data_IF_508238414155
#
_entry.id   IF_508238414155
#
_cell.length_a   1.000
_cell.length_b   1.000
_cell.length_c   1.000
_cell.angle_alpha   90.00
_cell.angle_beta   90.00
_cell.angle_gamma   90.00
#
_symmetry.space_group_name_H-M   'P 1'
#
loop_
_entity.id
_entity.type
_entity.pdbx_description
1 polymer ?
#
# COMPACT_ATOMS: atom_id res chain seq x y z
N UNK A 1 -13.31 -1.11 19.16
CA UNK A 1 -13.81 -0.58 18.27
C UNK A 1 -12.95 0.48 17.60
N UNK A 2 -12.83 0.69 16.54
CA UNK A 2 -11.69 1.56 16.04
C UNK A 2 -11.92 2.63 16.04
N UNK A 3 -11.34 3.74 16.44
CA UNK A 3 -11.63 4.81 16.65
C UNK A 3 -11.64 5.38 15.18
N UNK A 4 -12.82 5.60 14.34
CA UNK A 4 -12.70 6.43 13.01
C UNK A 4 -12.38 7.84 12.85
N UNK A 5 -12.07 7.98 14.39
CA UNK A 5 -12.05 9.51 14.21
C UNK A 5 -10.91 9.99 14.33
N UNK A 6 -9.86 9.51 14.58
CA UNK A 6 -8.19 9.45 15.16
C UNK A 6 -8.17 8.99 13.17
N UNK A 7 -7.32 10.16 12.74
CA UNK A 7 -6.90 9.54 11.22
C UNK A 7 -5.42 9.22 11.08
N UNK A 8 -5.30 8.33 10.33
CA UNK A 8 -4.19 7.61 9.65
C UNK A 8 -3.24 8.19 9.13
N UNK A 9 -3.78 8.95 8.13
CA UNK A 9 -3.09 9.55 6.76
C UNK A 9 -3.88 11.34 7.32
N UNK A 10 -2.32 11.97 6.99
CA UNK A 10 -2.09 13.34 7.38
C UNK A 10 -1.69 13.77 5.66
N UNK A 11 -1.80 15.32 4.96
CA UNK A 11 -1.42 15.78 3.55
C UNK A 11 -1.29 17.37 4.27
N UNK A 12 -0.68 18.06 4.00
CA UNK A 12 -0.41 19.38 4.36
C UNK A 12 -0.77 19.98 3.48
N UNK A 13 -1.54 21.05 3.26
CA UNK A 13 -2.42 21.95 2.54
C UNK A 13 -2.03 22.94 2.11
N UNK A 14 -2.23 23.99 1.18
CA UNK A 14 -1.77 25.29 1.22
C UNK A 14 -3.51 26.58 2.01
N UNK A 15 -4.43 25.59 1.83
CA UNK A 15 -6.08 26.16 1.72
C UNK A 15 -6.69 24.98 2.66
N UNK A 16 -6.87 24.88 3.34
CA UNK A 16 -7.64 23.98 4.13
C UNK A 16 -9.00 23.59 3.72
N UNK A 17 -9.76 25.22 3.47
CA UNK A 17 -10.86 25.42 2.46
C UNK A 17 -11.40 25.20 1.33
N UNK A 18 -10.42 25.00 0.63
CA UNK A 18 -10.00 24.93 -0.90
C UNK A 18 -9.75 22.73 -0.85
N UNK A 19 -8.91 22.41 -0.27
CA UNK A 19 -8.99 21.13 0.26
C UNK A 19 -10.65 20.37 0.53
N UNK A 20 -10.89 21.39 1.32
CA UNK A 20 -12.64 20.74 1.63
C UNK A 20 -13.19 20.55 0.72
N UNK A 21 -13.27 21.87 -0.29
CA UNK A 21 -14.55 21.95 -1.31
C UNK A 21 -13.76 19.99 -2.19
N UNK A 22 -12.60 20.58 -2.46
CA UNK A 22 -12.11 19.30 -3.46
C UNK A 22 -12.49 17.48 -2.60
N UNK A 23 -11.84 17.22 -1.39
CA UNK A 23 -12.23 16.16 -0.79
C UNK A 23 -13.82 16.17 -0.76
N UNK A 24 -14.51 17.29 0.21
CA UNK A 24 -16.34 16.66 0.15
C UNK A 24 -16.99 16.81 -1.76
N UNK A 25 -16.34 18.28 -1.78
CA UNK A 25 -17.91 18.70 -2.89
C UNK A 25 -17.41 17.78 -4.32
N UNK A 26 -16.46 17.54 -4.42
CA UNK A 26 -15.66 16.70 -6.04
C UNK A 26 -15.81 15.22 -5.50
N UNK A 27 -14.81 14.93 -4.90
CA UNK A 27 -14.33 13.69 -4.14
C UNK A 27 -15.55 12.79 -3.32
N UNK A 28 -17.12 13.56 -2.79
CA UNK A 28 -17.79 12.83 -2.07
C UNK A 28 -17.76 12.54 -0.60
N UNK A 29 -16.25 12.79 -0.26
CA UNK A 29 -15.87 12.84 1.35
C UNK A 29 -16.81 13.19 2.28
N UNK A 30 -17.27 12.42 3.23
CA UNK A 30 -17.93 12.92 4.68
C UNK A 30 -16.84 13.44 5.64
N UNK A 31 -17.56 15.20 5.58
CA UNK A 31 -16.93 15.95 6.67
C UNK A 31 -16.87 15.30 8.10
N UNK A 32 -15.78 15.20 8.71
CA UNK A 32 -15.77 14.69 10.43
C UNK A 32 -16.03 15.18 10.87
N UNK A 33 -14.86 16.72 10.53
CA UNK A 33 -14.10 17.59 11.68
C UNK A 33 -13.60 18.80 11.19
N UNK A 34 -13.95 20.04 11.08
CA UNK A 34 -13.12 21.39 10.66
C UNK A 34 -12.68 21.92 12.19
N UNK A 35 -11.44 22.77 12.42
CA UNK A 35 -11.11 23.36 13.11
C UNK A 35 -10.67 24.57 12.52
N UNK A 36 -11.01 25.79 12.34
CA UNK A 36 -10.60 26.97 11.81
C UNK A 36 -9.59 28.00 12.70
N UNK A 37 -9.61 27.56 13.56
CA UNK A 37 -8.89 28.05 14.44
C UNK A 37 -7.24 27.52 15.01
N UNK A 38 -7.29 26.31 14.64
CA UNK A 38 -6.26 25.27 14.89
C UNK A 38 -5.82 24.99 13.26
N UNK A 39 -6.26 25.69 12.30
CA UNK A 39 -5.81 25.32 10.38
C UNK A 39 -5.61 23.63 10.14
N UNK A 40 -7.29 22.81 10.90
CA UNK A 40 -7.04 21.87 10.27
C UNK A 40 -8.78 21.14 10.17
N UNK A 41 -8.70 19.98 9.25
CA UNK A 41 -9.79 19.52 9.12
C UNK A 41 -9.29 18.34 8.99
N UNK A 42 -10.47 17.14 9.23
CA UNK A 42 -10.73 15.79 9.33
C UNK A 42 -11.55 15.28 8.21
N UNK A 43 -11.58 14.67 7.14
CA UNK A 43 -12.64 13.80 6.27
C UNK A 43 -12.71 12.75 6.35
N UNK A 44 -13.54 11.93 6.32
CA UNK A 44 -13.94 10.55 5.78
C UNK A 44 -13.89 10.21 4.12
N UNK A 45 -13.11 9.53 3.87
CA UNK A 45 -12.87 8.82 2.70
C UNK A 45 -13.23 7.74 2.27
N UNK A 46 -14.54 6.74 2.21
CA UNK A 46 -14.39 5.49 2.44
C UNK A 46 -14.05 4.85 3.73
N UNK A 47 -15.05 5.13 4.95
CA UNK A 47 -14.13 4.81 5.91
C UNK A 47 -12.30 4.85 6.15
N UNK A 48 -11.80 5.87 5.81
CA UNK A 48 -10.61 6.31 6.20
C UNK A 48 -11.09 7.90 6.06
N UNK A 49 -10.39 8.08 7.59
CA UNK A 49 -10.09 9.22 8.28
C UNK A 49 -8.91 10.01 7.88
N UNK A 50 -8.93 11.43 6.92
CA UNK A 50 -7.52 12.04 6.39
C UNK A 50 -8.10 13.23 7.19
N UNK A 51 -6.39 13.60 7.41
CA UNK A 51 -6.13 15.02 8.25
C UNK A 51 -5.78 15.86 7.04
N UNK A 52 -6.50 16.92 6.79
CA UNK A 52 -6.00 18.07 6.01
C UNK A 52 -5.73 19.23 7.34
N UNK A 53 -3.85 19.46 7.13
CA UNK A 53 -3.14 20.01 7.85
C UNK A 53 -3.00 21.55 7.23
N UNK A 54 -3.55 22.80 7.28
CA UNK A 54 -2.87 23.90 7.12
C UNK A 54 -1.62 24.51 7.16
N UNK A 55 -0.87 25.91 6.53
CA UNK A 55 0.60 26.35 6.73
C UNK A 55 -0.05 26.93 8.53
N UNK A 56 -0.94 26.87 8.97
CA UNK A 56 -1.04 27.44 10.45
C UNK A 56 -0.89 26.66 11.25
N UNK A 57 -0.92 25.10 11.32
CA UNK A 57 -1.28 24.51 12.01
C UNK A 57 0.22 23.56 12.53
N UNK A 58 0.36 23.66 13.66
CA UNK A 58 1.49 22.93 14.20
C UNK A 58 2.03 21.75 13.90
N UNK A 59 2.76 21.06 14.85
CA UNK A 59 2.83 20.25 15.38
C UNK A 59 1.33 18.96 14.76
N UNK A 60 1.28 18.30 14.16
CA UNK A 60 0.43 17.56 13.67
C UNK A 60 0.32 15.74 14.20
N UNK A 61 1.62 15.77 14.58
CA UNK A 61 1.68 14.26 14.35
C UNK A 61 0.93 13.85 15.78
N UNK A 62 0.29 14.51 16.59
CA UNK A 62 -0.63 14.15 18.05
C UNK A 62 -1.87 14.03 17.74
N UNK A 63 -2.31 14.36 16.23
CA UNK A 63 -3.59 14.02 15.86
C UNK A 63 -3.97 12.74 14.95
N UNK A 64 -2.43 12.45 14.57
CA UNK A 64 -2.77 10.68 14.16
C UNK A 64 -2.50 9.74 14.95
N UNK A 65 -3.16 8.90 14.71
CA UNK A 65 -2.93 7.32 15.55
C UNK A 65 -1.32 6.93 15.83
N UNK A 66 -0.30 6.35 16.65
CA UNK A 66 0.65 5.91 16.60
C UNK A 66 1.17 5.61 15.40
N UNK A 67 0.56 4.90 14.84
CA UNK A 67 1.08 4.41 13.17
C UNK A 67 0.77 4.85 12.13
N UNK A 68 -0.01 6.23 12.03
CA UNK A 68 -0.47 7.26 11.50
C UNK A 68 1.03 8.08 10.40
N UNK A 69 0.47 8.35 9.28
CA UNK A 69 1.66 8.92 8.47
C UNK A 69 1.20 9.88 8.11
N UNK A 70 2.72 11.17 7.87
CA UNK A 70 2.23 12.18 7.21
C UNK A 70 2.52 12.40 5.73
N UNK A 71 2.10 12.44 5.13
CA UNK A 71 2.52 12.49 3.37
C UNK A 71 3.13 13.24 2.66
N UNK A 72 4.33 12.70 2.33
CA UNK A 72 5.75 13.78 1.68
C UNK A 72 4.95 14.39 0.36
N UNK A 73 5.34 15.59 0.54
CA UNK A 73 4.80 16.65 -1.33
C UNK A 73 4.65 15.81 -2.32
N UNK A 74 3.78 15.84 -2.74
CA UNK A 74 3.86 15.16 -4.26
C UNK A 74 3.34 13.90 -4.14
N UNK A 75 3.29 13.13 -2.92
CA UNK A 75 2.92 11.86 -2.34
C UNK A 75 1.76 11.60 -3.23
N UNK A 76 1.36 10.04 -2.75
CA UNK A 76 0.04 9.54 -2.90
C UNK A 76 -1.12 9.15 -1.41
N UNK A 77 -2.04 9.26 -1.47
CA UNK A 77 -3.07 9.62 -0.56
C UNK A 77 -3.95 7.97 -1.19
N UNK A 78 -4.14 6.60 -0.77
CA UNK A 78 -4.45 5.44 -1.23
C UNK A 78 -6.29 4.86 -0.38
N UNK A 79 -6.99 5.14 -0.80
CA UNK A 79 -8.23 4.52 -0.56
C UNK A 79 -8.81 3.67 -1.27
N UNK A 80 -9.04 2.29 -0.41
CA UNK A 80 -9.95 1.14 -0.78
C UNK A 80 -11.30 1.74 -1.00
N UNK A 81 -11.85 1.60 -2.09
CA UNK A 81 -13.66 1.69 -2.55
C UNK A 81 -13.78 0.03 -3.00
N UNK A 82 -15.42 -0.20 -2.73
CA UNK A 82 -15.71 -1.41 -3.11
C UNK A 82 -15.56 -2.01 -4.74
N UNK A 83 -16.07 -0.42 -5.17
CA UNK A 83 -16.36 -0.70 -6.83
C UNK A 83 -15.68 0.27 -7.11
N UNK A 84 -14.98 0.01 -8.18
CA UNK A 84 -14.20 1.39 -8.81
C UNK A 84 -15.31 1.71 -10.09
N UNK A 85 -15.80 1.02 -10.90
CA UNK A 85 -16.59 1.64 -11.75
C UNK A 85 -17.26 2.31 -11.14
N UNK A 86 -18.17 2.09 -10.43
CA UNK A 86 -19.07 3.11 -9.50
C UNK A 86 -18.57 4.19 -9.05
N UNK A 87 -17.15 4.44 -8.79
CA UNK A 87 -16.30 5.45 -8.26
C UNK A 87 -15.89 5.91 -9.33
N UNK A 88 -15.67 5.47 -10.66
CA UNK A 88 -15.16 6.53 -11.85
C UNK A 88 -16.20 7.22 -12.33
N UNK A 89 -17.72 6.28 -12.07
CA UNK A 89 -18.48 7.41 -12.60
C UNK A 89 -19.10 8.17 -12.02
N UNK A 90 -18.94 8.29 -10.59
CA UNK A 90 -19.29 9.44 -9.75
C UNK A 90 -18.75 10.30 -9.84
N UNK A 91 -17.25 9.91 -9.83
CA UNK A 91 -16.11 11.19 -10.77
C UNK A 91 -16.58 11.84 -11.54
N UNK A 92 -17.02 11.01 -12.72
CA UNK A 92 -17.29 11.61 -14.09
C UNK A 92 -19.06 12.80 -13.88
N UNK A 93 -19.99 11.96 -13.72
CA UNK A 93 -20.79 12.98 -13.32
C UNK A 93 -20.84 14.38 -12.25
N UNK A 94 -19.30 14.57 -11.76
CA UNK A 94 -19.26 15.63 -10.68
C UNK A 94 -17.88 16.59 -11.53
N UNK A 95 -17.44 16.13 -12.93
CA UNK A 95 -16.94 16.37 -13.85
C UNK A 95 -15.34 16.80 -13.48
N UNK A 96 -14.95 15.16 -12.77
CA UNK A 96 -13.56 14.85 -12.49
C UNK A 96 -12.85 14.45 -13.05
N UNK A 97 -11.33 14.62 -13.95
CA UNK A 97 -10.88 13.48 -14.63
C UNK A 97 -9.96 12.81 -13.88
N UNK A 98 -10.89 11.60 -13.73
CA UNK A 98 -9.90 10.48 -13.21
C UNK A 98 -9.39 9.61 -13.96
N UNK A 99 -7.84 9.47 -13.88
CA UNK A 99 -7.43 8.52 -15.03
C UNK A 99 -7.25 7.30 -14.45
N UNK A 100 -7.79 6.34 -15.30
CA UNK A 100 -7.78 4.68 -14.95
C UNK A 100 -6.39 4.18 -15.33
N UNK A 101 -5.93 3.37 -14.36
CA UNK A 101 -4.19 2.68 -14.23
C UNK A 101 -4.28 0.74 -14.59
N UNK A 102 -4.31 0.57 -15.48
CA UNK A 102 -4.83 -1.18 -15.84
C UNK A 102 -3.49 -1.98 -15.58
N UNK A 103 -3.42 -2.70 -14.73
CA UNK A 103 -2.28 -3.30 -14.69
C UNK A 103 -1.74 -4.90 -15.37
N UNK A 104 -1.14 -5.37 -15.57
CA UNK A 104 -1.14 -6.64 -16.64
C UNK A 104 -1.67 -7.76 -15.89
N UNK A 105 -1.59 -7.80 -14.52
CA UNK A 105 -2.04 -8.56 -13.41
C UNK A 105 -3.52 -8.44 -12.92
N UNK A 106 -4.19 -7.50 -13.80
CA UNK A 106 -5.76 -7.26 -13.55
C UNK A 106 -5.80 -6.24 -12.48
N UNK A 107 -4.85 -5.68 -12.02
CA UNK A 107 -5.37 -4.73 -10.91
C UNK A 107 -5.62 -3.39 -11.35
N UNK A 108 -6.38 -2.34 -11.00
CA UNK A 108 -7.01 -1.34 -11.40
C UNK A 108 -6.76 -0.10 -10.43
N UNK A 109 -6.20 1.07 -10.63
CA UNK A 109 -6.30 2.55 -10.06
C UNK A 109 -7.11 3.14 -10.41
N UNK A 110 -8.01 4.12 -10.01
CA UNK A 110 -8.38 5.23 -10.05
C UNK A 110 -7.04 6.22 -9.54
N UNK A 111 -6.95 7.32 -10.53
CA UNK A 111 -6.10 8.72 -10.03
C UNK A 111 -6.67 9.76 -10.14
N UNK A 112 -6.97 10.87 -9.06
CA UNK A 112 -7.48 11.98 -9.40
C UNK A 112 -6.03 12.89 -7.88
N UNK A 113 -6.17 13.90 -9.08
CA UNK A 113 -4.72 14.88 -8.03
C UNK A 113 -5.59 15.82 -7.86
N UNK A 114 -4.97 16.07 -6.11
CA UNK A 114 -6.02 17.47 -5.52
C UNK A 114 -5.62 18.77 -5.46
N UNK A 115 -5.41 19.96 -4.88
CA UNK A 115 -5.44 20.82 -5.35
C UNK A 115 -3.43 21.26 -5.05
N UNK A 116 -3.04 20.59 -3.97
CA UNK A 116 -1.47 20.95 -4.02
C UNK A 116 -0.90 19.86 -4.33
N UNK A 117 -1.86 18.69 -5.22
CA UNK A 117 -0.97 17.94 -6.09
C UNK A 117 -0.37 16.80 -5.83
N UNK A 118 -1.23 15.95 -4.60
CA UNK A 118 -1.16 14.84 -4.30
C UNK A 118 -2.03 14.24 -4.75
N UNK A 119 -1.45 12.76 -5.40
CA UNK A 119 -2.56 11.72 -6.05
C UNK A 119 -3.14 10.85 -4.97
N UNK A 120 -4.90 11.56 -5.27
CA UNK A 120 -5.54 10.20 -4.88
C UNK A 120 -6.05 9.15 -5.35
N UNK A 121 -5.39 7.91 -5.10
CA UNK A 121 -5.81 6.88 -5.41
C UNK A 121 -6.71 5.99 -4.99
N UNK A 122 -7.51 5.71 -5.58
CA UNK A 122 -8.76 4.19 -5.61
C UNK A 122 -8.50 3.41 -6.16
N UNK A 123 -8.63 2.52 -5.64
CA UNK A 123 -7.99 0.77 -5.84
C UNK A 123 -9.21 -0.10 -4.82
N UNK A 124 -9.53 -1.16 -5.45
CA UNK A 124 -10.02 -2.06 -4.75
C UNK A 124 -9.42 -3.72 -4.96
N UNK A 125 -9.84 -4.51 -3.77
CA UNK A 125 -9.05 -5.98 -4.00
C UNK A 125 -9.96 -6.64 -5.37
N UNK A 126 -9.11 -6.88 -6.08
CA UNK A 126 -9.76 -7.87 -7.13
C UNK A 126 -9.36 -9.35 -6.95
N UNK A 127 -11.03 -9.74 -6.21
CA UNK A 127 -11.01 -11.74 -5.77
C UNK A 127 -10.81 -12.35 -7.26
N UNK A 128 -9.85 -13.33 -6.94
CA UNK A 128 -9.56 -14.33 -7.70
C UNK A 128 -9.78 -15.31 -7.71
N UNK A 129 -10.12 -16.54 -8.51
CA UNK A 129 -10.10 -17.56 -8.42
C UNK A 129 -8.75 -18.49 -7.81
N UNK A 130 -8.66 -19.32 -6.82
CA UNK A 130 -7.95 -20.23 -5.96
C UNK A 130 -6.50 -20.10 -6.60
N UNK A 131 -6.41 -20.92 -8.25
CA UNK A 131 -5.82 -21.32 -8.77
C UNK A 131 -4.93 -19.93 -9.43
N UNK A 132 -5.61 -19.28 -10.03
CA UNK A 132 -4.93 -17.90 -10.27
C UNK A 132 -4.76 -16.93 -9.53
N UNK A 133 -5.02 -17.26 -8.34
CA UNK A 133 -4.27 -16.23 -7.36
C UNK A 133 -2.56 -17.32 -6.65
N UNK A 134 -2.85 -18.24 -6.49
CA UNK A 134 -1.80 -19.26 -6.36
C UNK A 134 -0.69 -19.07 -7.13
N UNK A 135 -1.04 -18.65 -8.51
CA UNK A 135 0.12 -18.22 -9.91
C UNK A 135 0.42 -17.40 -10.05
N UNK A 136 -0.43 -16.15 -9.51
CA UNK A 136 -0.54 -14.79 -9.71
C UNK A 136 0.84 -14.86 -8.30
N UNK A 137 0.64 -15.27 -7.11
CA UNK A 137 1.86 -15.16 -6.19
C UNK A 137 3.18 -15.84 -6.07
N UNK A 138 3.20 -17.20 -6.78
CA UNK A 138 4.11 -17.52 -7.77
C UNK A 138 4.92 -16.40 -8.22
N UNK A 139 4.09 -15.88 -9.43
CA UNK A 139 4.79 -15.43 -10.54
C UNK A 139 5.90 -13.98 -10.17
N UNK A 140 5.32 -14.09 -8.95
CA UNK A 140 6.26 -12.31 -8.28
C UNK A 140 8.22 -12.90 -8.23
N UNK A 141 8.42 -14.48 -8.21
CA UNK A 141 9.85 -14.67 -8.23
C UNK A 141 10.19 -14.47 -9.25
N UNK A 142 10.05 -15.06 -10.82
CA UNK A 142 10.53 -15.29 -11.54
C UNK A 142 10.15 -13.83 -12.04
N UNK A 143 9.56 -12.88 -11.96
CA UNK A 143 9.47 -11.37 -12.18
C UNK A 143 10.82 -10.92 -11.50
N UNK A 144 10.69 -11.49 -10.50
CA UNK A 144 12.10 -10.12 -9.61
C UNK A 144 13.54 -10.78 -10.29
N UNK A 145 13.50 -12.28 -10.33
CA UNK A 145 14.58 -12.51 -11.34
C UNK A 145 14.86 -11.84 -12.30
N UNK A 146 13.98 -12.03 -13.29
CA UNK A 146 14.32 -11.28 -14.79
C UNK A 146 14.41 -9.91 -14.86
N UNK A 147 13.74 -9.55 -13.95
CA UNK A 147 13.72 -7.03 -13.39
C UNK A 147 15.19 -7.07 -12.92
N UNK A 148 15.86 -8.25 -12.26
CA UNK A 148 17.71 -7.95 -11.58
C UNK A 148 18.63 -8.67 -12.51
N UNK A 149 18.06 -9.03 -13.96
CA UNK A 149 18.84 -9.94 -14.61
C UNK A 149 19.63 -8.62 -15.60
N UNK A 150 20.50 -8.96 -15.49
CA UNK A 150 21.68 -7.73 -16.01
C UNK A 150 22.31 -7.04 -15.44
N UNK A 151 22.00 -6.89 -14.37
CA UNK A 151 22.61 -5.67 -13.61
C UNK A 151 23.96 -5.89 -13.24
N UNK A 152 24.21 -4.37 -13.41
CA UNK A 152 25.57 -4.69 -12.52
C UNK A 152 25.41 -3.91 -11.25
N UNK A 153 26.16 -4.00 -10.10
CA UNK A 153 26.19 -3.42 -8.44
C UNK A 153 25.83 -2.16 -8.60
N UNK A 154 26.43 -1.45 -9.71
CA UNK A 154 26.33 0.61 -10.00
C UNK A 154 24.65 0.56 -10.14
N UNK A 155 24.06 -0.20 -11.48
CA UNK A 155 22.96 -0.53 -12.02
C UNK A 155 21.40 -0.31 -10.59
N UNK A 156 22.18 -1.11 -9.41
CA UNK A 156 21.28 -1.54 -8.20
C UNK A 156 21.53 -0.15 -7.62
N UNK A 157 21.72 0.89 -7.59
CA UNK A 157 21.70 1.82 -6.97
C UNK A 157 21.07 3.02 -7.70
N UNK A 158 20.34 2.85 -9.08
CA UNK A 158 20.10 3.50 -9.71
C UNK A 158 18.22 4.01 -9.28
N UNK A 159 17.75 5.18 -9.27
CA UNK A 159 16.45 5.19 -8.78
C UNK A 159 15.83 5.38 -9.87
N UNK A 160 13.84 5.67 -10.08
CA UNK A 160 13.71 6.48 -11.06
C UNK A 160 13.48 7.73 -10.95
N UNK A 161 13.19 8.23 -10.14
CA UNK A 161 13.57 10.36 -9.77
C UNK A 161 14.46 10.50 -8.89
N UNK A 162 14.88 11.42 -8.63
CA UNK A 162 15.46 12.26 -7.60
C UNK A 162 14.22 11.63 -6.17
N UNK A 163 15.00 11.19 -5.14
CA UNK A 163 13.82 10.83 -3.85
C UNK A 163 13.23 9.61 -3.68
N UNK A 164 13.29 8.87 -4.68
CA UNK A 164 12.71 7.61 -4.90
C UNK A 164 13.80 6.65 -4.55
N UNK A 165 12.76 5.74 -4.37
CA UNK A 165 14.06 4.66 -3.68
C UNK A 165 14.95 3.75 -5.31
N UNK A 166 16.06 3.20 -4.66
CA UNK A 166 16.74 2.54 -5.35
C UNK A 166 16.31 1.23 -5.50
N UNK A 167 16.81 0.98 -7.21
CA UNK A 167 16.64 -0.73 -7.50
C UNK A 167 16.93 -1.85 -5.74
N UNK A 168 18.00 -1.57 -5.06
CA UNK A 168 18.38 -2.11 -4.02
C UNK A 168 17.15 -1.59 -2.94
N UNK A 169 16.98 -0.89 -2.79
CA UNK A 169 16.19 -0.25 -1.71
C UNK A 169 14.40 -1.40 -1.70
N UNK A 170 14.33 -1.23 -3.25
CA UNK A 170 13.09 -2.25 -3.56
C UNK A 170 13.31 -3.37 -3.38
N UNK A 171 14.07 -3.93 -3.62
CA UNK A 171 14.52 -5.26 -3.35
C UNK A 171 14.64 -5.85 -1.95
N UNK A 172 14.87 -5.33 -1.10
CA UNK A 172 15.11 -5.46 0.33
C UNK A 172 13.82 -5.41 1.07
N UNK A 173 13.09 -3.99 0.45
CA UNK A 173 11.64 -4.22 0.85
C UNK A 173 10.29 -4.89 0.38
N UNK A 174 11.20 -5.47 -0.49
CA UNK A 174 9.90 -6.58 -0.94
C UNK A 174 10.43 -8.02 0.05
N UNK A 175 11.71 -8.40 0.08
CA UNK A 175 12.38 -8.99 1.41
C UNK A 175 11.56 -9.40 3.13
N UNK A 176 11.55 -7.21 3.19
CA UNK A 176 11.02 -7.76 4.62
C UNK A 176 9.45 -7.48 4.70
N UNK A 177 8.52 -6.90 3.25
CA UNK A 177 7.17 -7.21 3.35
C UNK A 177 7.01 -8.30 4.06
N UNK A 178 7.26 -9.35 2.92
CA UNK A 178 6.94 -11.00 2.50
C UNK A 178 7.32 -11.34 4.37
N UNK A 179 8.60 -10.98 4.58
CA UNK A 179 8.98 -11.89 5.84
C UNK A 179 7.62 -11.27 7.12
N UNK A 180 7.54 -10.14 7.39
CA UNK A 180 6.65 -9.47 8.47
C UNK A 180 5.01 -9.73 8.03
N UNK A 181 4.83 -9.79 7.11
CA UNK A 181 3.65 -10.14 6.47
C UNK A 181 2.88 -11.83 6.91
N UNK A 182 4.79 -12.91 7.08
CA UNK A 182 4.02 -14.29 7.11
C UNK A 182 3.64 -14.79 8.22
N UNK A 183 3.84 -13.41 9.36
CA UNK A 183 3.48 -14.40 10.67
C UNK A 183 1.84 -14.29 11.00
N UNK A 184 1.27 -13.43 10.11
CA UNK A 184 -0.30 -13.73 10.35
C UNK A 184 -1.04 -14.73 9.80
N UNK A 185 -0.73 -15.03 8.55
CA UNK A 185 -1.69 -15.81 7.67
C UNK A 185 -0.92 -17.53 8.25
N UNK A 186 0.51 -17.63 8.97
CA UNK A 186 0.64 -18.80 9.78
C UNK A 186 -0.16 -19.54 10.72
N UNK A 187 -0.12 -18.50 11.74
CA UNK A 187 -1.42 -18.17 12.50
C UNK A 187 -2.80 -18.68 12.34
N UNK A 188 -3.17 -17.92 10.83
CA UNK A 188 -4.68 -18.39 10.48
C UNK A 188 -4.68 -19.99 10.22
N UNK A 189 -3.44 -20.47 9.61
CA UNK A 189 -3.51 -21.90 8.80
C UNK A 189 -3.35 -22.93 9.66
N UNK A 190 -2.65 -22.59 10.86
CA UNK A 190 -2.30 -23.68 11.71
C UNK A 190 -3.49 -23.48 13.51
N UNK A 191 -4.15 -22.08 13.44
CA UNK A 191 -4.78 -21.95 14.66
C UNK A 191 -5.67 -20.98 14.22
N UNK A 192 -6.73 -20.99 13.18
CA UNK A 192 -8.05 -20.37 12.71
C UNK A 192 -8.53 -19.85 13.81
N UNK A 193 -9.13 -18.61 13.59
CA UNK A 193 -9.90 -17.57 14.64
C UNK A 193 -9.41 -17.41 15.55
N UNK A 194 -7.70 -17.34 16.20
CA UNK A 194 -6.78 -17.15 16.84
C UNK A 194 -6.55 -15.62 16.93
N UNK A 195 -6.69 -15.26 18.06
CA UNK A 195 -6.23 -13.49 18.25
C UNK A 195 -4.64 -13.29 17.90
N UNK A 196 -4.46 -12.70 16.74
CA UNK A 196 -3.45 -12.14 15.90
C UNK A 196 -3.41 -10.29 16.03
N UNK A 197 -1.96 -10.34 16.71
CA UNK A 197 -1.39 -8.96 16.65
C UNK A 197 -0.47 -8.77 16.06
N UNK A 198 -0.12 -8.11 14.51
CA UNK A 198 1.06 -7.90 13.65
C UNK A 198 1.41 -6.35 14.36
N UNK A 199 2.53 -6.26 14.29
CA UNK A 199 3.48 -4.94 14.15
C UNK A 199 2.99 -4.18 12.90
N UNK A 200 2.82 -2.75 12.81
CA UNK A 200 3.03 -1.97 11.57
C UNK A 200 4.28 -1.62 11.77
N UNK A 201 5.11 -1.36 10.62
CA UNK A 201 6.91 -0.67 9.83
C UNK A 201 5.82 0.46 9.30
N UNK A 202 7.03 1.30 9.36
CA UNK A 202 7.44 2.27 9.00
C UNK A 202 8.45 2.30 7.77
N UNK A 203 8.18 1.90 6.48
CA UNK A 203 8.85 1.51 5.46
C UNK A 203 10.22 2.02 5.29
N UNK A 204 9.86 3.46 5.33
CA UNK A 204 11.06 4.56 5.06
C UNK A 204 11.86 4.80 6.65
N UNK A 205 11.50 4.13 7.43
CA UNK A 205 12.17 4.14 8.76
C UNK A 205 12.86 2.97 8.95
N UNK A 206 12.66 1.70 8.11
CA UNK A 206 13.60 0.45 8.31
C UNK A 206 14.58 0.43 6.87
N UNK A 207 14.03 1.07 5.44
CA UNK A 207 15.45 1.59 4.39
C UNK A 207 16.07 2.19 5.33
N UNK A 208 15.59 3.54 6.24
CA UNK A 208 17.24 3.74 6.74
C UNK A 208 18.03 2.91 7.47
N UNK A 209 17.34 2.86 8.74
CA UNK A 209 17.63 2.12 10.15
C UNK A 209 18.66 0.93 9.62
N UNK A 210 17.87 0.07 8.65
CA UNK A 210 18.68 -1.64 8.27
C UNK A 210 19.31 -1.13 6.88
N UNK A 211 19.61 0.07 6.81
CA UNK A 211 20.78 0.20 5.80
C UNK A 211 20.64 -0.50 4.41
N UNK A 212 19.57 -0.10 3.85
CA UNK A 212 19.36 -0.55 2.55
C UNK A 212 19.81 -0.29 1.74
N UNK A 213 21.15 0.35 1.46
CA UNK A 213 21.65 1.37 0.06
C UNK A 213 22.87 0.45 0.75
N UNK A 214 23.30 0.31 1.74
CA UNK A 214 24.81 -0.82 1.41
C UNK A 214 24.79 -1.96 1.50
N UNK A 215 23.70 -2.59 1.41
CA UNK A 215 23.77 -4.27 1.49
C UNK A 215 23.61 -5.05 0.01
N UNK A 216 23.84 -6.19 0.12
CA UNK A 216 24.17 -7.16 -0.97
C UNK A 216 22.54 -7.93 -0.78
N UNK A 217 22.20 -7.66 -2.60
CA UNK A 217 20.72 -8.30 -2.53
C UNK A 217 20.57 -9.35 -2.18
N UNK A 218 21.32 -10.61 -2.61
CA UNK A 218 21.14 -11.66 -2.69
C UNK A 218 20.64 -12.57 -1.45
N UNK A 219 21.27 -12.21 0.19
CA UNK A 219 20.29 -12.57 0.88
C UNK A 219 18.64 -12.17 0.61
N UNK A 220 18.30 -11.12 0.32
CA UNK A 220 17.09 -10.40 0.33
C UNK A 220 15.98 -11.19 -0.68
N UNK A 221 16.66 -11.48 -1.81
CA UNK A 221 16.34 -12.70 -2.83
C UNK A 221 16.15 -13.40 -2.23
N UNK A 222 16.88 -14.12 -1.73
CA UNK A 222 16.66 -15.41 -1.42
C UNK A 222 15.67 -15.86 -0.37
N UNK A 223 15.40 -14.73 0.48
CA UNK A 223 14.70 -14.88 1.56
C UNK A 223 13.04 -14.76 1.34
N UNK A 224 12.91 -13.55 0.28
CA UNK A 224 11.65 -13.38 -0.84
C UNK A 224 11.40 -14.97 -1.56
N UNK A 225 12.07 -15.44 -2.07
CA UNK A 225 11.78 -16.76 -2.93
C UNK A 225 11.67 -18.08 -1.73
N UNK A 226 11.82 -18.15 -1.01
CA UNK A 226 11.99 -19.39 0.09
C UNK A 226 10.41 -18.79 0.76
N UNK A 227 10.70 -17.68 1.40
CA UNK A 227 9.01 -17.54 2.03
C UNK A 227 7.95 -17.32 1.12
N UNK A 228 8.09 -17.20 -0.30
CA UNK A 228 6.65 -17.57 -0.95
C UNK A 228 6.46 -18.76 -1.64
N UNK A 229 8.09 -19.85 -1.38
CA UNK A 229 7.67 -21.28 -1.98
C UNK A 229 7.04 -22.04 -0.01
N UNK A 230 7.56 -21.53 0.59
CA UNK A 230 6.92 -22.01 1.87
C UNK A 230 5.57 -21.49 1.64
N UNK A 231 4.98 -20.34 1.74
CA UNK A 231 3.42 -20.45 2.01
C UNK A 231 2.60 -20.63 1.03
N UNK A 232 3.30 -21.04 -0.56
CA UNK A 232 2.74 -22.15 -1.63
C UNK A 232 2.68 -23.67 -0.94
N UNK A 233 3.44 -24.23 -0.45
CA UNK A 233 3.03 -25.58 0.21
C UNK A 233 2.39 -25.83 1.23
N UNK A 234 2.25 -24.45 2.46
CA UNK A 234 1.53 -24.94 3.01
C UNK A 234 -0.11 -24.74 2.20
N UNK A 235 -0.40 -23.48 1.59
CA UNK A 235 -1.56 -23.48 1.35
C UNK A 235 -2.48 -24.05 0.63
N UNK A 236 -1.37 -25.23 -0.47
CA UNK A 236 -1.35 -26.35 -1.33
C UNK A 236 -1.62 -27.55 -0.40
N UNK A 237 -1.07 -27.65 0.90
CA UNK A 237 -1.63 -29.07 1.44
C UNK A 237 -2.93 -28.72 2.28
N UNK A 238 -3.37 -27.67 2.76
CA UNK A 238 -3.91 -27.55 3.81
C UNK A 238 -5.57 -27.28 3.77
N UNK A 239 -6.50 -28.11 3.54
CA UNK A 239 -7.73 -27.61 3.45
C UNK A 239 -8.63 -26.26 3.46
N UNK A 240 -8.94 -25.77 2.79
CA UNK A 240 -10.18 -24.28 3.01
C UNK A 240 -8.72 -23.50 3.19
N UNK A 241 -7.32 -23.79 2.74
CA UNK A 241 -6.24 -22.58 3.77
C UNK A 241 -6.86 -21.12 3.33
N UNK A 242 -7.11 -21.15 1.97
CA UNK A 242 -7.39 -19.78 1.69
C UNK A 242 -8.46 -18.90 2.12
N UNK A 243 -9.14 -19.45 3.15
CA UNK A 243 -10.91 -19.16 3.70
C UNK A 243 -10.00 -19.05 5.05
N UNK A 244 -9.07 -19.66 5.80
CA UNK A 244 -8.59 -19.29 7.42
C UNK A 244 -8.26 -17.82 7.11
N UNK A 245 -8.40 -17.01 8.23
CA UNK A 245 -8.25 -16.44 9.02
C UNK A 245 -8.00 -15.72 10.86
N UNK A 246 -7.43 -15.15 10.81
CA UNK A 246 -6.87 -14.75 12.63
C UNK A 246 -8.06 -13.92 13.10
N UNK A 247 -8.27 -13.04 14.05
CA UNK A 247 -9.19 -12.06 14.38
C UNK A 247 -8.36 -11.27 15.14
N UNK A 248 -9.30 -10.22 15.54
CA UNK A 248 -8.04 -9.04 16.44
C UNK A 248 -8.94 -9.15 17.99
N UNK A 249 -8.30 -8.12 18.85
CA UNK A 249 -8.51 -8.25 20.13
C UNK A 249 -10.09 -7.85 20.62
N UNK A 250 -11.04 -7.01 19.26
CA UNK A 250 -12.03 -7.72 19.52
C UNK A 250 -12.95 -8.40 18.69
N UNK A 251 -12.19 -9.74 18.76
CA UNK A 251 -12.94 -10.56 17.71
C UNK A 251 -13.41 -10.42 16.52
N UNK A 252 -13.01 -9.26 16.09
CA UNK A 252 -13.20 -8.81 14.12
C UNK A 252 -12.29 -9.87 13.34
N UNK A 253 -12.53 -10.82 12.06
CA UNK A 253 -12.10 -11.02 11.16
C UNK A 253 -10.52 -10.49 10.71
N UNK A 254 -9.56 -10.68 10.66
CA UNK A 254 -8.57 -10.51 10.05
C UNK A 254 -9.10 -11.04 8.32
N UNK A 255 -8.69 -10.10 7.15
CA UNK A 255 -8.18 -10.57 5.65
C UNK A 255 -7.96 -12.18 5.89
N UNK A 256 -8.84 -13.12 4.65
CA UNK A 256 -8.69 -14.53 4.66
C UNK A 256 -7.45 -14.24 4.28
N UNK A 257 -6.80 -15.61 4.56
CA UNK A 257 -4.86 -16.00 3.94
C UNK A 257 -5.07 -15.91 2.27
N UNK A 258 -5.69 -16.58 1.62
CA UNK A 258 -5.74 -16.12 0.05
C UNK A 258 -5.53 -14.28 -0.15
N UNK A 259 -6.85 -13.46 0.63
CA UNK A 259 -6.57 -11.87 0.31
C UNK A 259 -5.48 -11.68 0.59
N UNK A 260 -4.59 -11.72 1.69
CA UNK A 260 -3.72 -11.73 2.00
C UNK A 260 -2.38 -11.63 0.70
N UNK A 261 -2.36 -13.00 0.27
CA UNK A 261 -1.32 -13.59 -0.58
C UNK A 261 -1.84 -12.58 -1.83
N UNK A 262 -2.64 -12.24 -2.36
CA UNK A 262 -3.36 -11.16 -3.34
C UNK A 262 -3.23 -10.46 -3.13
N UNK A 263 -3.09 -9.38 -2.39
CA UNK A 263 -2.30 -8.51 -1.68
C UNK A 263 -1.09 -8.39 -2.02
N UNK A 264 0.07 -9.03 -1.60
CA UNK A 264 1.26 -9.52 -1.41
C UNK A 264 1.85 -9.73 -2.96
N UNK A 265 0.62 -10.10 -3.68
CA UNK A 265 1.42 -10.68 -5.25
C UNK A 265 1.16 -9.20 -5.61
N UNK A 266 0.19 -8.94 -5.47
CA UNK A 266 -0.31 -7.28 -6.22
C UNK A 266 1.19 -6.48 -5.80
N UNK A 267 1.02 -5.99 -4.49
CA UNK A 267 1.93 -5.59 -4.14
C UNK A 267 3.68 -5.93 -4.86
N UNK A 268 4.18 -6.84 -4.55
CA UNK A 268 5.34 -7.27 -5.12
C UNK A 268 5.51 -7.13 -6.95
N UNK A 269 4.40 -7.38 -7.72
CA UNK A 269 4.66 -6.91 -8.71
C UNK A 269 4.41 -5.48 -9.30
N UNK A 270 3.90 -5.00 -8.23
CA UNK A 270 4.33 -3.02 -8.90
C UNK A 270 5.49 -2.52 -8.11
N UNK A 271 5.90 -2.91 -7.46
CA UNK A 271 7.02 -2.81 -7.25
C UNK A 271 8.47 -3.14 -8.08
N UNK A 272 8.12 -4.38 -8.63
CA UNK A 272 8.75 -4.75 -9.94
C UNK A 272 9.05 -4.19 -10.79
N UNK A 273 7.38 -3.86 -10.95
CA UNK A 273 7.23 -2.80 -12.26
C UNK A 273 7.72 -1.38 -11.56
N UNK A 274 8.25 -0.81 -10.67
CA UNK A 274 9.49 0.45 -10.30
C UNK A 274 11.03 0.09 -10.84
N UNK A 275 11.31 -1.04 -10.24
CA UNK A 275 12.11 -1.77 -11.32
C UNK A 275 12.78 -1.73 -12.75
N UNK A 276 11.66 -2.04 -13.04
CA UNK A 276 10.92 -2.13 -14.76
C UNK A 276 11.72 -0.70 -15.70
N UNK A 277 10.82 -0.13 -14.77
CA UNK A 277 10.35 1.59 -15.23
C UNK A 277 11.51 2.13 -14.45
N UNK A 278 12.18 2.28 -13.65
CA UNK A 278 14.20 2.84 -13.57
C UNK A 278 15.21 2.34 -14.62
N UNK A 279 14.89 0.57 -14.83
CA UNK A 279 15.73 0.45 -16.24
C UNK A 279 15.23 0.91 -17.44
N UNK A 280 14.16 1.05 -17.17
CA UNK A 280 13.69 1.94 -19.09
C UNK A 280 14.53 3.27 -18.77
N UNK A 281 14.07 4.01 -18.01
CA UNK A 281 14.76 5.47 -17.93
C UNK A 281 16.28 5.81 -18.06
N UNK A 282 16.76 4.56 -17.35
CA UNK A 282 18.40 4.40 -17.65
C UNK A 282 19.06 4.04 -18.42
N UNK A 283 18.21 2.82 -19.29
CA UNK A 283 18.62 2.34 -20.81
C UNK A 283 19.42 0.42 -20.36
N UNK A 284 18.89 0.31 -19.53
CA UNK A 284 19.28 -1.28 -18.86
C UNK A 284 17.94 -2.16 -19.29
#
# INVERSE_FOLDING_TARGET
MRDRRRPMIAVRVADVAASLRFYVDTLGCDLVRHDTGADLAVVDAAGYAILLAGPAAGDITHELRPEGEVVKPGGSVHLVVGDLDARRAMLAERGVMATLIERPWGDRHLQVTDPDGYTVVFWTIVERPPEELLNLYASGVDALERALEGLSEADLDLAREPGAWTIRQIVHHLADAEAMALGGPKFALAEPGRVYHGNRYSQDVWAECLDYTGREIGPSVALFTAIRAHMLQLVRRLPDALERHTVDASGRPSPPVGRILGMLASHALDHIEEINETRRRHGR
#
